data_IF_136157779744
#
_entry.id   IF_136157779744
#
_cell.length_a   1.000
_cell.length_b   1.000
_cell.length_c   1.000
_cell.angle_alpha   90.00
_cell.angle_beta   90.00
_cell.angle_gamma   90.00
#
_symmetry.space_group_name_H-M   'P 1'
#
loop_
_entity.id
_entity.type
_entity.pdbx_description
1 polymer ?
#
# COMPACT_ATOMS: atom_id res chain seq x y z
N UNK A 1 13.36 -19.30 -16.91
CA UNK A 1 14.08 -18.43 -15.75
C UNK A 1 13.45 -18.96 -15.00
N UNK A 2 14.94 -18.94 -13.86
CA UNK A 2 14.50 -19.37 -12.43
C UNK A 2 14.31 -17.63 -12.06
N UNK A 3 12.50 -18.25 -11.19
CA UNK A 3 11.95 -16.99 -10.66
C UNK A 3 12.84 -16.85 -9.31
N UNK A 4 12.80 -15.45 -9.11
CA UNK A 4 13.58 -14.92 -7.65
C UNK A 4 12.68 -15.27 -6.65
N UNK A 5 13.83 -15.32 -4.99
CA UNK A 5 13.00 -15.76 -4.06
C UNK A 5 11.81 -14.91 -3.52
N UNK A 6 12.04 -13.28 -4.47
CA UNK A 6 11.63 -12.41 -4.21
C UNK A 6 10.17 -12.44 -5.37
N UNK A 7 10.38 -12.63 -6.08
CA UNK A 7 9.03 -13.25 -6.88
C UNK A 7 8.04 -13.90 -6.63
N UNK A 8 8.79 -15.32 -5.93
CA UNK A 8 7.95 -15.94 -5.69
C UNK A 8 6.86 -15.63 -4.27
N UNK A 9 7.46 -15.58 -3.32
CA UNK A 9 6.86 -14.74 -2.31
C UNK A 9 6.20 -13.37 -2.54
N UNK A 10 6.42 -12.79 -3.43
CA UNK A 10 5.49 -11.83 -3.70
C UNK A 10 4.08 -12.41 -4.60
N UNK A 11 4.43 -13.21 -5.70
CA UNK A 11 3.38 -13.91 -6.65
C UNK A 11 2.39 -14.51 -4.91
N UNK A 12 2.74 -15.58 -4.11
CA UNK A 12 1.99 -15.83 -3.23
C UNK A 12 1.11 -15.43 -2.54
N UNK A 13 1.92 -13.83 -2.21
CA UNK A 13 1.23 -12.93 -1.74
C UNK A 13 0.01 -12.67 -1.96
N UNK A 14 0.42 -12.22 -3.77
CA UNK A 14 -0.60 -11.77 -5.07
C UNK A 14 -1.71 -12.40 -5.14
N UNK A 15 -1.28 -13.84 -5.19
CA UNK A 15 -2.62 -14.83 -5.14
C UNK A 15 -3.21 -14.34 -3.58
N UNK A 16 -2.95 -14.80 -2.92
CA UNK A 16 -3.81 -14.79 -1.69
C UNK A 16 -4.96 -13.22 -1.93
N UNK A 17 -4.06 -11.90 -1.90
CA UNK A 17 -4.45 -10.07 -1.72
C UNK A 17 -5.65 -10.56 -3.20
N UNK A 18 -5.49 -11.15 -4.13
CA UNK A 18 -6.34 -11.09 -4.89
C UNK A 18 -7.70 -11.67 -4.34
N UNK A 19 -7.93 -13.13 -3.67
CA UNK A 19 -8.68 -13.83 -3.35
C UNK A 19 -9.37 -12.88 -2.47
N UNK A 20 -8.74 -12.11 -1.27
CA UNK A 20 -9.60 -11.37 -0.44
C UNK A 20 -10.26 -10.24 -1.13
N UNK A 21 -9.58 -9.30 -2.11
CA UNK A 21 -10.02 -8.73 -2.68
C UNK A 21 -11.40 -8.47 -3.78
N UNK A 22 -11.47 -9.99 -3.96
CA UNK A 22 -12.68 -10.28 -4.91
C UNK A 22 -13.52 -10.36 -3.84
N UNK A 23 -13.62 -11.42 -2.44
CA UNK A 23 -14.47 -10.84 -1.65
C UNK A 23 -14.82 -9.88 -0.61
N UNK A 24 -14.89 -9.20 -0.86
CA UNK A 24 -14.61 -7.75 -0.29
C UNK A 24 -15.69 -7.20 0.30
N UNK A 25 -16.85 -8.03 0.21
CA UNK A 25 -18.30 -7.42 0.32
C UNK A 25 -18.50 -8.44 1.98
N UNK A 26 -17.64 -9.22 2.32
CA UNK A 26 -17.82 -9.64 3.64
C UNK A 26 -16.47 -8.82 4.80
N UNK A 27 -16.24 -7.59 4.28
CA UNK A 27 -14.97 -7.12 4.70
C UNK A 27 -15.95 -6.40 5.57
N UNK A 28 -15.04 -6.12 7.30
CA UNK A 28 -15.34 -5.59 8.17
C UNK A 28 -15.25 -3.70 9.07
N UNK A 29 -13.71 -3.97 7.53
CA UNK A 29 -12.78 -2.73 7.90
C UNK A 29 -12.49 -2.09 6.30
N UNK A 30 -12.67 -0.97 5.99
CA UNK A 30 -13.56 -0.18 5.48
C UNK A 30 -12.39 0.27 4.62
N UNK A 31 -10.99 0.34 4.73
CA UNK A 31 -9.95 0.62 4.09
C UNK A 31 -8.94 -0.27 4.03
N UNK A 32 -8.22 -0.27 2.62
CA UNK A 32 -6.98 -1.05 2.06
C UNK A 32 -5.79 0.07 1.86
N UNK A 33 -4.74 -0.69 2.33
CA UNK A 33 -3.92 -0.46 2.01
C UNK A 33 -2.40 -0.82 1.72
N UNK A 34 -2.16 -0.78 0.18
CA UNK A 34 -0.65 -1.77 -0.17
C UNK A 34 0.80 -0.56 0.14
N UNK A 35 1.48 -1.10 0.18
CA UNK A 35 2.61 -0.91 0.80
C UNK A 35 3.84 -1.46 -0.75
N UNK A 36 4.56 -0.38 -1.10
CA UNK A 36 5.67 -0.90 -2.32
C UNK A 36 6.75 -0.20 -1.78
N UNK A 37 7.75 -1.42 -1.75
CA UNK A 37 8.66 -1.06 -0.72
C UNK A 37 9.87 -1.73 -1.95
N UNK A 38 11.44 -1.54 -1.61
CA UNK A 38 12.64 -2.36 -1.88
C UNK A 38 13.05 -2.55 -0.38
N UNK A 39 14.02 -3.84 -0.22
CA UNK A 39 14.20 -4.03 1.01
C UNK A 39 15.28 -3.16 1.73
N UNK A 40 15.75 -1.88 0.87
CA UNK A 40 16.30 -0.79 1.38
C UNK A 40 15.83 -0.21 2.15
N UNK A 41 14.05 -0.02 2.07
CA UNK A 41 13.56 1.12 2.65
C UNK A 41 12.85 1.08 4.24
N UNK A 42 14.09 0.74 4.95
CA UNK A 42 13.59 -0.02 6.07
C UNK A 42 12.76 1.06 7.26
N UNK A 43 12.96 2.39 6.58
CA UNK A 43 12.15 3.56 7.17
C UNK A 43 10.52 2.71 6.79
N UNK A 44 10.18 2.94 5.71
CA UNK A 44 8.77 2.24 5.18
C UNK A 44 8.44 1.22 5.54
N UNK A 45 9.50 0.11 6.06
CA UNK A 45 9.04 -1.09 6.75
C UNK A 45 8.67 -0.58 8.22
N UNK A 46 9.14 0.36 8.69
CA UNK A 46 8.99 0.78 10.36
C UNK A 46 7.18 1.20 9.94
N UNK A 47 6.54 2.69 9.09
CA UNK A 47 5.67 2.83 8.56
C UNK A 47 4.54 1.58 8.38
N UNK A 48 4.97 0.54 7.75
CA UNK A 48 4.05 -0.18 7.35
C UNK A 48 3.77 -1.27 8.61
N UNK A 49 4.64 -1.29 9.86
CA UNK A 49 4.01 -1.83 11.17
C UNK A 49 3.34 -1.27 11.82
N UNK A 50 3.65 0.24 11.85
CA UNK A 50 3.17 0.97 12.61
C UNK A 50 0.90 0.97 11.87
N UNK A 51 1.37 1.05 10.70
CA UNK A 51 -0.16 0.77 10.00
C UNK A 51 -0.62 -0.23 10.17
N UNK A 52 -0.21 -1.39 10.66
CA UNK A 52 -0.51 -2.98 10.62
C UNK A 52 -1.00 -3.01 11.95
N UNK A 53 -0.33 -2.34 13.05
CA UNK A 53 -0.64 -2.51 14.17
C UNK A 53 -1.73 -1.89 14.47
N UNK A 54 -2.22 -0.49 14.25
CA UNK A 54 -3.29 0.13 14.17
C UNK A 54 -4.42 -0.10 13.28
N UNK A 55 -4.65 -1.09 12.27
CA UNK A 55 -5.40 -1.38 11.14
C UNK A 55 -5.77 -3.09 11.97
N UNK A 56 -4.86 -3.51 12.48
CA UNK A 56 -5.00 -4.93 12.99
C UNK A 56 -5.99 -4.98 14.58
N UNK A 57 -5.69 -3.73 15.35
CA UNK A 57 -6.51 -3.41 16.45
C UNK A 57 -7.87 -2.74 16.44
N UNK A 58 -7.90 -2.60 14.84
CA UNK A 58 -9.50 -2.44 14.60
C UNK A 58 -10.42 -3.20 13.49
N UNK A 59 -9.69 -4.56 13.64
CA UNK A 59 -10.20 -5.53 13.39
C UNK A 59 -10.07 -6.03 11.35
N UNK A 60 -9.37 -4.81 10.92
CA UNK A 60 -8.64 -5.38 9.77
C UNK A 60 -8.08 -6.69 9.57
N UNK A 61 -8.08 -7.44 8.55
CA UNK A 61 -7.55 -8.56 7.84
C UNK A 61 -6.29 -8.55 7.18
N UNK A 62 -5.64 -9.22 6.44
CA UNK A 62 -4.66 -9.39 5.52
C UNK A 62 -5.01 -9.11 4.71
N UNK A 63 -6.52 -8.69 3.92
CA UNK A 63 -6.68 -8.05 2.71
C UNK A 63 -6.72 -6.69 2.44
N UNK A 64 -7.24 -6.07 3.47
CA UNK A 64 -7.22 -4.43 4.29
C UNK A 64 -5.38 -4.08 4.35
N UNK A 65 -4.42 -5.13 4.56
CA UNK A 65 -3.11 -4.57 4.41
C UNK A 65 -2.06 -4.85 3.64
N UNK A 66 -1.46 -5.22 2.81
CA UNK A 66 -0.40 -5.91 2.23
C UNK A 66 0.75 -4.97 2.10
N UNK A 67 1.90 -5.57 1.74
CA UNK A 67 3.13 -4.64 1.40
C UNK A 67 3.98 -5.95 0.43
N UNK A 68 4.66 -5.48 -0.68
CA UNK A 68 5.19 -5.94 -1.52
C UNK A 68 7.18 -5.23 -1.53
N UNK A 69 7.88 -6.31 -2.55
CA UNK A 69 9.38 -5.47 -2.52
C UNK A 69 10.27 -5.95 -1.15
N UNK A 70 9.47 -6.21 0.13
CA UNK A 70 10.39 -6.83 1.49
C UNK A 70 11.93 -7.86 0.99
N UNK A 71 12.04 -8.68 -0.09
CA UNK A 71 12.58 -9.26 -0.74
C UNK A 71 13.55 -8.87 -2.03
N UNK A 72 13.38 -7.84 -2.34
CA UNK A 72 13.47 -8.02 -4.01
C UNK A 72 12.48 -6.99 -4.68
N UNK A 73 12.75 -6.48 -6.04
CA UNK A 73 12.26 -5.81 -6.61
C UNK A 73 11.34 -6.84 -7.43
N UNK A 74 10.58 -7.64 -6.87
CA UNK A 74 9.23 -8.25 -8.02
C UNK A 74 9.19 -7.51 -8.87
N UNK A 75 8.59 -9.06 -9.93
CA UNK A 75 7.94 -8.45 -10.95
C UNK A 75 6.22 -8.02 -10.71
N UNK A 76 5.82 -8.72 -9.16
CA UNK A 76 4.62 -8.15 -8.82
C UNK A 76 4.65 -6.66 -8.63
N UNK A 77 5.73 -6.09 -7.52
CA UNK A 77 6.19 -4.71 -7.53
C UNK A 77 6.22 -3.91 -8.74
N UNK A 78 6.48 -4.30 -10.15
CA UNK A 78 6.63 -3.51 -11.39
C UNK A 78 5.21 -3.49 -11.66
N UNK A 79 4.61 -4.46 -11.62
CA UNK A 79 3.10 -4.50 -12.44
C UNK A 79 2.07 -4.08 -11.72
N UNK A 80 1.97 -3.65 -10.31
CA UNK A 80 1.41 -2.86 -9.81
C UNK A 80 1.77 -1.77 -9.76
N UNK A 81 2.81 -1.03 -9.86
CA UNK A 81 3.18 0.37 -10.61
C UNK A 81 2.95 0.50 -11.61
N UNK A 82 3.25 -0.15 -12.40
CA UNK A 82 2.38 0.44 -13.91
C UNK A 82 1.57 0.44 -14.27
N UNK A 83 0.55 -0.55 -13.36
CA UNK A 83 -0.60 -0.46 -13.34
C UNK A 83 -1.59 0.91 -12.45
N UNK A 84 -0.77 1.46 -11.47
CA UNK A 84 -0.89 2.59 -11.18
C UNK A 84 -0.26 3.59 -11.77
N UNK A 85 0.47 3.47 -12.70
CA UNK A 85 0.80 4.93 -13.81
C UNK A 85 1.77 4.80 -13.20
N UNK A 86 2.50 4.38 -12.45
CA UNK A 86 4.17 4.71 -11.88
C UNK A 86 5.12 4.00 -12.46
N UNK A 87 6.42 4.04 -11.58
CA UNK A 87 7.85 3.65 -11.75
C UNK A 87 8.30 3.45 -10.60
N UNK A 88 9.51 2.78 -10.58
CA UNK A 88 10.07 2.34 -9.93
C UNK A 88 10.66 3.90 -9.23
N UNK A 89 11.14 5.22 -9.93
CA UNK A 89 11.50 6.02 -9.12
C UNK A 89 10.52 6.48 -8.14
N UNK A 90 9.04 5.72 -7.82
CA UNK A 90 8.03 6.05 -7.26
C UNK A 90 8.07 5.77 -5.46
N UNK A 91 9.30 4.53 -5.71
CA UNK A 91 9.27 3.64 -4.24
C UNK A 91 10.41 4.83 -3.36
N UNK A 92 9.81 4.48 -1.97
CA UNK A 92 8.88 3.60 -1.67
C UNK A 92 7.54 4.20 -1.61
N UNK A 93 5.98 3.55 -1.48
CA UNK A 93 4.99 4.23 -1.66
C UNK A 93 4.10 3.28 -0.93
N UNK A 94 3.29 4.21 -0.78
CA UNK A 94 1.66 3.89 0.14
C UNK A 94 0.82 3.95 -0.89
N UNK A 95 -0.11 3.10 -1.03
CA UNK A 95 -1.43 3.34 -2.24
C UNK A 95 -2.57 3.11 -0.82
N UNK A 96 -3.67 3.74 -1.36
CA UNK A 96 -4.42 3.73 -0.20
C UNK A 96 -5.78 4.02 -0.94
N UNK A 97 -6.98 3.20 -0.52
CA UNK A 97 -8.33 3.12 -1.47
C UNK A 97 -9.75 2.02 -0.48
N UNK A 98 -10.78 3.12 -0.31
CA UNK A 98 -11.85 2.23 0.36
C UNK A 98 -12.89 1.08 -0.47
N UNK A 99 -12.23 1.02 -1.52
CA UNK A 99 -13.18 0.47 -2.57
C UNK A 99 -12.47 -0.24 -3.68
N UNK A 100 -12.28 -1.98 -3.59
CA UNK A 100 -11.82 -2.44 -4.40
C UNK A 100 -12.03 -2.44 -5.56
N UNK A 101 -13.45 -2.65 -6.10
CA UNK A 101 -14.06 -2.06 -7.56
C UNK A 101 -14.15 -0.54 -7.74
N UNK A 102 -13.67 0.44 -7.10
CA UNK A 102 -13.25 1.80 -7.62
C UNK A 102 -11.89 1.56 -8.10
N UNK A 103 -12.12 3.16 -8.77
CA UNK A 103 -10.74 3.64 -9.54
C UNK A 103 -9.97 4.59 -8.63
N UNK A 104 -10.21 4.93 -7.52
CA UNK A 104 -9.71 5.75 -7.02
C UNK A 104 -8.87 5.46 -6.09
N UNK A 105 -7.74 5.79 -6.16
CA UNK A 105 -6.66 5.35 -5.56
C UNK A 105 -5.64 6.42 -4.96
N UNK A 106 -5.76 6.76 -3.45
CA UNK A 106 -4.52 7.66 -3.09
C UNK A 106 -3.19 7.04 -2.64
N UNK A 107 -2.68 8.00 -3.06
CA UNK A 107 -0.49 7.55 -3.34
C UNK A 107 0.22 9.01 -2.44
N UNK A 108 0.90 7.92 -1.29
CA UNK A 108 1.87 8.74 -0.73
C UNK A 108 3.46 8.52 -0.89
N UNK A 109 4.08 9.33 -1.01
CA UNK A 109 5.54 8.82 -1.09
C UNK A 109 6.05 8.15 0.27
N UNK A 110 6.63 7.26 0.63
CA UNK A 110 7.06 7.31 2.15
C UNK A 110 8.89 7.71 2.33
N UNK A 111 9.22 7.38 3.54
CA UNK A 111 10.41 7.73 4.06
C UNK A 111 11.50 6.57 3.26
N UNK A 112 12.28 6.23 2.54
CA UNK A 112 13.06 5.46 1.73
C UNK A 112 14.18 4.89 3.55
N UNK A 113 14.52 5.60 4.23
CA UNK A 113 15.34 5.93 5.16
C UNK A 113 16.76 6.10 4.60
N UNK A 114 17.62 7.22 5.57
CA UNK A 114 18.99 7.30 5.21
C UNK A 114 19.69 6.40 5.23
N UNK A 115 20.72 6.17 4.60
CA UNK A 115 21.84 4.71 5.08
C UNK A 115 22.61 4.87 5.83
N UNK A 116 22.74 4.29 6.95
CA UNK A 116 23.24 4.38 8.10
C UNK A 116 24.32 5.17 8.20
N UNK A 117 24.94 5.58 7.74
CA UNK A 117 26.01 6.39 7.75
C UNK A 117 25.66 8.25 7.41
N UNK A 118 24.50 8.15 7.09
CA UNK A 118 23.96 9.46 7.14
C UNK A 118 23.44 10.65 8.22
N UNK A 119 24.05 11.54 8.53
CA UNK A 119 23.52 12.39 9.54
C UNK A 119 22.04 12.30 10.12
N UNK A 120 21.34 11.96 10.60
CA UNK A 120 20.10 12.34 11.04
C UNK A 120 19.36 13.73 10.33
N UNK A 121 18.48 13.66 9.52
CA UNK A 121 17.79 14.44 8.98
C UNK A 121 17.55 15.70 10.01
N UNK A 122 17.92 16.95 10.01
CA UNK A 122 17.46 18.03 10.79
C UNK A 122 16.18 17.74 11.09
N UNK A 123 15.45 18.15 12.57
CA UNK A 123 14.01 17.94 13.19
C UNK A 123 12.92 18.85 12.39
N UNK A 124 13.50 19.33 11.50
CA UNK A 124 12.31 20.12 10.04
C UNK A 124 12.36 19.71 9.07
N UNK A 125 13.10 18.31 8.62
CA UNK A 125 12.17 17.40 7.97
C UNK A 125 10.80 17.19 7.95
N UNK A 126 10.12 17.34 6.72
CA UNK A 126 9.19 17.64 6.17
C UNK A 126 8.26 16.55 7.57
N UNK A 127 6.82 17.15 7.85
CA UNK A 127 5.68 16.54 8.83
C UNK A 127 5.85 15.23 8.06
N UNK A 128 6.31 13.94 9.13
CA UNK A 128 5.69 12.58 8.43
C UNK A 128 4.95 12.71 8.12
N UNK A 129 4.42 12.98 6.54
CA UNK A 129 2.48 12.82 6.45
C UNK A 129 2.29 11.49 6.42
N UNK A 130 2.61 10.56 6.36
CA UNK A 130 2.13 9.47 6.80
C UNK A 130 1.38 8.78 8.24
N UNK A 131 2.19 9.68 9.23
CA UNK A 131 1.28 10.02 10.46
C UNK A 131 0.24 10.75 10.68
N UNK A 132 0.08 12.04 9.69
CA UNK A 132 -1.08 12.49 9.48
C UNK A 132 -2.40 11.63 8.61
N UNK A 133 -1.92 10.78 7.62
CA UNK A 133 -2.68 10.03 6.86
C UNK A 133 -3.05 9.07 7.69
N UNK A 134 -2.43 8.26 8.98
CA UNK A 134 -2.90 7.03 9.77
C UNK A 134 -4.03 7.96 10.52
N UNK A 135 -3.70 8.84 11.25
CA UNK A 135 -4.64 9.61 11.63
C UNK A 135 -5.84 9.90 11.67
N UNK A 136 -5.72 10.13 10.11
CA UNK A 136 -7.20 10.60 9.83
C UNK A 136 -7.92 9.36 9.32
N UNK A 137 -6.91 8.44 8.99
CA UNK A 137 -7.62 6.67 9.17
C UNK A 137 -8.57 6.59 9.86
N UNK A 138 -7.39 6.07 11.37
CA UNK A 138 -8.16 5.81 12.41
C UNK A 138 -9.16 6.52 13.29
N UNK A 139 -9.06 7.90 12.97
CA UNK A 139 -10.46 8.97 13.20
C UNK A 139 -11.95 8.43 12.21
N UNK A 140 -11.43 8.27 10.99
CA UNK A 140 -12.55 7.53 10.09
C UNK A 140 -13.21 6.43 10.23
N UNK A 141 -12.29 5.40 10.73
CA UNK A 141 -12.82 3.51 11.49
C UNK A 141 -13.47 4.45 12.46
N UNK A 142 -13.13 4.66 13.28
CA UNK A 142 -13.38 4.95 14.73
C UNK A 142 -14.79 5.79 14.59
N UNK A 143 -14.94 6.40 13.61
CA UNK A 143 -16.22 7.28 13.39
C UNK A 143 -17.16 6.61 12.70
N UNK A 144 -16.77 5.02 12.60
CA UNK A 144 -18.24 3.92 12.22
C UNK A 144 -18.51 4.45 10.53
N UNK A 145 -18.31 5.10 9.96
CA UNK A 145 -18.27 5.04 8.56
C UNK A 145 -18.08 3.73 7.20
N UNK A 146 -18.98 2.94 6.81
CA UNK A 146 -19.27 2.01 6.83
C UNK A 146 -18.47 2.17 5.32
N UNK A 147 -17.93 3.38 4.78
CA UNK A 147 -17.01 3.19 3.92
C UNK A 147 -16.83 4.47 3.54
N UNK A 148 -15.56 5.18 4.54
CA UNK A 148 -15.55 6.56 4.49
C UNK A 148 -14.53 6.88 3.18
N UNK A 149 -14.95 8.07 2.58
CA UNK A 149 -14.76 8.74 1.58
C UNK A 149 -13.17 9.64 1.64
N UNK A 150 -12.15 8.97 1.55
CA UNK A 150 -10.52 8.94 1.55
C UNK A 150 -10.77 10.09 0.71
N UNK A 151 -11.67 11.50 0.38
CA UNK A 151 -11.42 12.70 -0.03
C UNK A 151 -11.01 13.52 0.85
N UNK A 152 -10.95 13.42 2.20
CA UNK A 152 -9.64 13.83 3.20
C UNK A 152 -8.54 13.56 3.29
N UNK A 153 -8.00 13.11 2.35
CA UNK A 153 -6.74 12.41 2.50
C UNK A 153 -6.00 13.53 1.17
N UNK A 154 -6.94 14.29 0.17
CA UNK A 154 -6.66 14.88 -0.90
C UNK A 154 -5.55 16.06 -0.06
N UNK A 155 -5.39 16.44 1.00
CA UNK A 155 -3.91 17.19 1.80
C UNK A 155 -3.04 16.14 1.71
N UNK A 156 -1.83 16.01 0.86
CA UNK A 156 -0.65 15.20 1.70
C UNK A 156 -0.63 14.14 0.79
N UNK A 157 -1.68 13.73 0.06
CA UNK A 157 -1.54 12.56 -1.18
C UNK A 157 -2.26 12.94 -2.30
N UNK A 158 -1.56 12.10 -3.38
CA UNK A 158 -2.07 12.08 -4.59
C UNK A 158 -2.51 11.72 -5.12
N UNK A 159 -3.79 11.99 -5.56
CA UNK A 159 -5.29 10.85 -5.94
C UNK A 159 -4.61 10.91 -7.31
N UNK A 160 -4.90 9.45 -7.29
CA UNK A 160 -4.76 8.85 -8.97
C UNK A 160 -6.12 8.32 -9.58
N UNK A 161 -6.54 8.42 -10.32
CA UNK A 161 -7.67 7.69 -11.19
C UNK A 161 -7.24 6.79 -12.05
N UNK A 162 -6.95 4.85 -11.09
CA UNK A 162 -6.39 4.23 -12.12
C UNK A 162 -7.74 3.91 -13.16
N UNK A 163 -6.99 3.44 -14.95
CA UNK A 163 -7.60 3.08 -16.05
C UNK A 163 -8.66 2.01 -15.45
N UNK A 164 -8.56 1.08 -14.36
CA UNK A 164 -9.95 -0.36 -14.19
C UNK A 164 -9.29 -0.19 -12.79
N UNK A 165 -10.33 -1.04 -11.90
CA UNK A 165 -10.79 -1.19 -10.74
C UNK A 165 -9.18 -1.48 -10.09
N UNK A 166 -8.54 -1.73 -8.81
CA UNK A 166 -7.82 -2.03 -7.92
C UNK A 166 -7.96 -3.25 -8.17
N UNK A 167 -9.15 -4.31 -8.04
CA UNK A 167 -9.24 -5.70 -7.67
C UNK A 167 -9.22 -6.31 -9.77
N UNK A 168 -9.31 -5.35 -10.61
CA UNK A 168 -9.17 -5.94 -11.56
C UNK A 168 -7.36 -5.59 -12.13
N UNK A 169 -7.18 -4.75 -11.62
CA UNK A 169 -5.62 -4.65 -11.65
C UNK A 169 -4.67 -5.73 -11.06
N UNK A 170 -5.19 -5.98 -10.08
CA UNK A 170 -4.68 -7.44 -8.85
C UNK A 170 -4.56 -8.58 -9.86
N UNK A 171 -6.19 -8.69 -10.35
CA UNK A 171 -6.35 -9.73 -11.03
C UNK A 171 -5.36 -10.01 -12.15
N UNK A 172 -5.08 -9.23 -13.22
CA UNK A 172 -4.20 -8.90 -14.22
C UNK A 172 -3.00 -9.25 -14.23
N UNK A 173 -2.33 -8.31 -12.87
CA UNK A 173 -1.27 -9.14 -12.88
C UNK A 173 -0.70 -10.08 -12.42
N UNK A 174 -1.34 -10.94 -11.90
CA UNK A 174 -1.57 -11.88 -11.59
C UNK A 174 -1.46 -13.05 -12.62
N UNK A 175 -2.35 -12.52 -13.12
CA UNK A 175 -2.45 -13.55 -15.10
C UNK A 175 -1.24 -13.50 -15.55
N UNK A 176 -0.75 -12.28 -15.61
CA UNK A 176 0.32 -12.21 -16.59
C UNK A 176 1.77 -12.30 -15.96
N UNK A 177 1.70 -12.81 -14.67
CA UNK A 177 3.33 -13.27 -14.06
C UNK A 177 2.87 -14.73 -13.26
N UNK A 178 1.86 -15.29 -13.28
CA UNK A 178 1.97 -16.86 -12.92
C UNK A 178 1.86 -17.49 -13.93
#
# INVERSE_FOLDING_TARGET
MSSSHADNHDLDKLARWNGDLSSWEDVSFPVYALFLVSPEDKAAHDVFRKYRDSFESRGASFGNLVIFGQHGISTTVRGILEGLGLDLGNLPLLALFSNPTGRTVHTLSLPAGAPESSPPPPASSEPEHWRDVLKRLEDAVDGQSEHPDLEFLSQGTSLRTGREPVVELVSRVLTEIS
#
